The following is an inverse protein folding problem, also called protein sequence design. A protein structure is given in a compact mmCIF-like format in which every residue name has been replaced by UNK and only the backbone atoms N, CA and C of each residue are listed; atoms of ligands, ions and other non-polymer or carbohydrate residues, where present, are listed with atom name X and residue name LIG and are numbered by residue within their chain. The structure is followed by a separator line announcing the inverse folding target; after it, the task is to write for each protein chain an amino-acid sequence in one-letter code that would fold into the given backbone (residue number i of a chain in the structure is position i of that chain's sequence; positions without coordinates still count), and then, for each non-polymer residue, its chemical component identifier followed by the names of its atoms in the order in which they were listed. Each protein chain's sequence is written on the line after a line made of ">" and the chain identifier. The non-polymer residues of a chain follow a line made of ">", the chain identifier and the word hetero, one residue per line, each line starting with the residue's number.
data_IF_271715427002
#
_entry.id   IF_271715427002
#
_cell.length_a   1.000
_cell.length_b   1.000
_cell.length_c   1.000
_cell.angle_alpha   90.00
_cell.angle_beta   90.00
_cell.angle_gamma   90.00
#
_symmetry.space_group_name_H-M   'P 1'
#
loop_
_entity.id
_entity.type
_entity.pdbx_description
1 polymer ?
#
# COMPACT_ATOMS: atom_id res chain seq x y z
N UNK A 1 -17.38 -14.68 -0.18
CA UNK A 1 -16.98 -14.05 1.13
C UNK A 1 -15.50 -14.63 0.82
N UNK A 2 -14.23 -14.10 0.57
CA UNK A 2 -13.39 -14.64 0.60
C UNK A 2 -12.77 -14.35 2.01
N UNK A 3 -12.57 -15.10 2.68
CA UNK A 3 -12.26 -15.72 4.13
C UNK A 3 -10.89 -16.09 4.66
N UNK A 4 -9.54 -15.11 4.30
CA UNK A 4 -8.09 -15.61 4.37
C UNK A 4 -8.06 -15.74 5.92
N UNK A 5 -8.00 -16.84 6.57
CA UNK A 5 -7.57 -17.39 7.67
C UNK A 5 -5.97 -16.94 8.21
N UNK A 6 -6.35 -17.09 9.56
CA UNK A 6 -5.09 -16.78 9.90
C UNK A 6 -3.59 -15.37 9.75
N UNK A 7 -4.65 -14.60 9.13
CA UNK A 7 -4.15 -13.35 8.67
C UNK A 7 -4.53 -12.22 9.47
N UNK A 8 -3.94 -10.52 9.48
CA UNK A 8 -4.35 -9.57 9.74
C UNK A 8 -3.89 -8.34 9.27
N UNK A 9 -5.20 -7.38 9.53
CA UNK A 9 -4.38 -6.38 8.76
C UNK A 9 -3.35 -5.00 9.72
N UNK A 10 -2.45 -4.27 9.55
CA UNK A 10 -2.04 -3.33 10.63
C UNK A 10 -1.79 -2.05 9.89
N UNK A 11 -1.68 -1.16 10.68
CA UNK A 11 -1.55 0.23 9.91
C UNK A 11 -1.29 1.15 11.29
N UNK A 12 0.32 1.97 10.60
CA UNK A 12 0.93 2.48 11.12
C UNK A 12 1.39 4.11 10.59
N UNK A 13 1.60 5.24 11.32
CA UNK A 13 2.20 6.09 11.02
C UNK A 13 3.39 6.72 12.01
N UNK A 14 4.32 7.26 10.97
CA UNK A 14 5.79 7.24 11.15
C UNK A 14 6.57 8.39 10.31
N UNK A 15 7.83 9.07 11.05
CA UNK A 15 8.54 9.71 10.09
C UNK A 15 10.30 9.57 9.80
N UNK A 16 10.66 9.76 8.87
CA UNK A 16 12.08 9.39 8.82
C UNK A 16 12.71 10.56 9.81
N UNK A 17 14.22 9.84 9.73
CA UNK A 17 14.82 11.08 10.72
C UNK A 17 15.39 11.81 9.82
N UNK A 18 15.39 12.30 8.44
CA UNK A 18 14.83 13.24 7.90
C UNK A 18 13.77 14.21 7.52
N UNK A 19 12.72 13.76 9.16
CA UNK A 19 11.25 14.31 8.95
C UNK A 19 10.47 14.23 8.10
N UNK A 20 10.26 13.12 7.27
CA UNK A 20 9.78 12.84 5.86
C UNK A 20 8.31 11.83 6.58
N UNK A 21 7.21 12.34 6.51
CA UNK A 21 5.93 11.33 7.33
C UNK A 21 5.67 10.24 6.06
N UNK A 22 5.72 9.64 6.65
CA UNK A 22 5.32 8.09 6.32
C UNK A 22 4.12 7.58 6.82
N UNK A 23 3.33 6.52 5.82
CA UNK A 23 1.73 5.92 6.42
C UNK A 23 2.19 4.65 5.68
N UNK A 24 2.17 3.41 6.30
CA UNK A 24 2.52 2.25 6.20
C UNK A 24 0.86 1.30 6.71
N UNK A 25 0.65 0.54 5.60
CA UNK A 25 -0.14 -0.65 5.65
C UNK A 25 0.33 -1.89 5.33
N UNK A 26 -0.12 -2.98 6.13
CA UNK A 26 -0.03 -4.58 5.59
C UNK A 26 -0.95 -5.83 6.26
N UNK A 27 -0.36 -6.79 5.56
CA UNK A 27 -0.84 -7.96 5.59
C UNK A 27 -0.17 -8.66 6.51
N UNK A 28 -0.03 -9.43 8.16
CA UNK A 28 0.41 -10.12 8.39
C UNK A 28 -0.34 -11.41 8.77
N UNK A 29 0.93 -12.28 9.41
CA UNK A 29 -0.04 -13.75 10.14
C UNK A 29 -0.47 -13.08 11.67
N UNK A 30 -1.70 -13.00 11.92
CA UNK A 30 -2.56 -13.12 12.84
C UNK A 30 -1.83 -12.44 14.24
N UNK A 31 -0.98 -13.45 14.72
CA UNK A 31 -0.31 -13.86 15.83
C UNK A 31 1.13 -12.49 15.95
N UNK A 32 1.34 -12.34 15.01
CA UNK A 32 2.40 -11.34 14.78
C UNK A 32 2.11 -9.82 14.31
N UNK A 33 0.89 -9.58 14.87
CA UNK A 33 0.20 -8.07 14.36
C UNK A 33 1.64 -7.13 14.88
N UNK A 34 1.57 -7.51 16.46
CA UNK A 34 2.42 -6.07 16.74
C UNK A 34 3.80 -6.27 16.55
N UNK A 35 4.77 -7.31 16.07
CA UNK A 35 5.36 -7.63 16.02
C UNK A 35 6.03 -6.80 14.46
N UNK A 36 4.84 -7.35 13.71
CA UNK A 36 4.96 -6.35 12.38
C UNK A 36 5.16 -5.00 12.53
N UNK A 37 4.37 -4.04 13.37
CA UNK A 37 4.24 -2.98 13.31
C UNK A 37 5.88 -2.20 14.26
N UNK A 38 5.67 -3.28 15.47
CA UNK A 38 7.55 -3.22 15.63
C UNK A 38 8.73 -3.11 14.80
N UNK A 39 8.51 -3.87 13.85
CA UNK A 39 9.73 -4.21 12.70
C UNK A 39 9.57 -3.30 11.72
N UNK A 40 8.58 -2.46 10.91
CA UNK A 40 8.71 -1.56 10.63
C UNK A 40 8.76 0.09 10.62
N UNK A 41 8.81 0.03 12.07
CA UNK A 41 9.41 1.40 12.87
C UNK A 41 10.69 1.71 12.55
N UNK A 42 11.70 0.45 12.29
CA UNK A 42 12.98 0.49 11.23
C UNK A 42 12.92 1.74 10.02
N UNK A 43 12.06 1.33 9.48
CA UNK A 43 11.62 2.78 8.55
C UNK A 43 12.22 3.82 8.50
N UNK A 44 11.84 4.14 9.81
CA UNK A 44 12.30 6.06 10.37
C UNK A 44 13.53 6.36 10.47
N UNK A 45 14.60 5.08 10.14
CA UNK A 45 15.88 5.47 9.84
C UNK A 45 16.51 5.27 8.21
N UNK A 46 15.32 5.50 7.57
CA UNK A 46 15.69 5.34 5.81
C UNK A 46 16.64 7.31 5.61
N UNK A 47 16.91 7.03 4.83
CA UNK A 47 17.18 8.27 4.46
C UNK A 47 17.79 8.28 2.95
N UNK A 48 17.04 9.51 2.40
CA UNK A 48 16.74 9.83 0.86
C UNK A 48 18.20 10.69 0.54
N UNK A 49 18.83 11.55 1.32
CA UNK A 49 19.76 12.69 1.73
C UNK A 49 19.71 13.93 0.11
N UNK A 50 18.42 14.15 0.35
CA UNK A 50 17.89 15.29 -0.84
C UNK A 50 17.32 14.35 -2.42
N UNK A 51 18.13 13.04 -2.63
CA UNK A 51 17.56 12.91 -3.63
C UNK A 51 15.74 13.07 -3.97
N UNK A 52 15.50 13.62 -4.87
CA UNK A 52 13.99 14.13 -5.56
C UNK A 52 13.59 13.27 -7.24
N UNK A 53 14.69 12.26 -7.57
CA UNK A 53 14.30 10.92 -8.47
C UNK A 53 13.12 10.22 -8.50
N UNK A 54 11.84 9.99 -8.74
CA UNK A 54 10.74 9.64 -8.50
C UNK A 54 11.02 7.88 -8.80
N UNK A 55 11.54 7.26 -9.34
CA UNK A 55 11.91 6.08 -9.80
C UNK A 55 12.97 5.74 -8.59
N UNK A 56 14.08 6.43 -7.59
CA UNK A 56 14.88 5.93 -7.59
C UNK A 56 14.03 5.91 -5.70
N UNK A 57 12.95 7.23 -5.17
CA UNK A 57 12.53 7.00 -3.99
C UNK A 57 11.70 6.21 -4.10
N UNK A 58 10.69 5.31 -4.86
CA UNK A 58 10.02 3.80 -4.78
C UNK A 58 10.99 3.22 -4.84
N UNK A 59 12.41 2.73 -5.45
CA UNK A 59 13.05 2.25 -5.16
C UNK A 59 13.76 1.55 -3.70
N UNK A 60 13.85 2.97 -3.50
CA UNK A 60 14.62 2.64 -1.99
C UNK A 60 13.64 2.66 -1.02
N UNK A 61 12.73 2.96 -1.68
CA UNK A 61 11.39 2.87 -0.30
C UNK A 61 11.14 0.85 -0.01
N UNK A 62 11.00 0.38 -1.63
CA UNK A 62 11.12 -1.09 -1.62
C UNK A 62 11.80 -2.06 -1.10
N UNK A 63 13.41 -1.54 -1.24
CA UNK A 63 14.41 -2.35 -1.11
C UNK A 63 14.20 -2.24 0.45
N UNK A 64 14.33 -0.96 1.22
CA UNK A 64 14.15 -1.05 2.82
C UNK A 64 13.36 -1.55 2.94
N UNK A 65 12.25 -2.01 2.53
CA UNK A 65 10.39 -2.44 3.11
C UNK A 65 11.30 -3.94 3.03
N UNK A 66 11.50 -4.67 1.96
CA UNK A 66 11.78 -5.95 1.56
C UNK A 66 13.03 -6.97 2.78
N UNK A 67 14.30 -5.39 2.73
CA UNK A 67 15.17 -5.78 3.73
C UNK A 67 14.48 -6.34 5.17
N UNK A 68 13.87 -5.16 5.54
CA UNK A 68 13.29 -5.07 6.81
C UNK A 68 12.28 -5.93 7.68
N UNK A 69 11.24 -6.52 6.12
CA UNK A 69 10.51 -7.69 6.33
C UNK A 69 9.98 -8.85 6.56
N UNK A 70 9.98 -9.44 8.05
CA UNK A 70 9.76 -10.45 8.46
C UNK A 70 8.80 -11.54 7.46
N UNK A 71 9.27 -13.01 7.17
CA UNK A 71 8.34 -13.78 6.29
C UNK A 71 6.94 -13.68 6.66
N UNK A 72 6.53 -13.51 8.16
CA UNK A 72 4.99 -13.50 9.02
C UNK A 72 4.36 -11.78 7.70
N UNK A 73 4.96 -11.06 7.37
CA UNK A 73 4.50 -10.09 6.79
C UNK A 73 4.38 -10.66 4.97
N UNK A 74 2.69 -10.86 4.68
CA UNK A 74 2.58 -11.10 3.49
C UNK A 74 2.14 -10.22 2.19
N UNK A 75 1.93 -8.95 2.85
CA UNK A 75 1.64 -7.93 1.99
C UNK A 75 2.05 -6.66 2.61
N UNK A 76 2.29 -5.65 2.06
CA UNK A 76 2.60 -4.32 2.55
C UNK A 76 2.60 -3.22 1.40
N UNK A 77 2.09 -2.20 2.25
CA UNK A 77 1.93 -0.81 1.04
C UNK A 77 2.23 0.38 1.74
N UNK A 78 3.22 1.33 1.58
CA UNK A 78 3.98 2.40 2.33
C UNK A 78 3.77 3.65 1.01
N UNK A 79 3.49 4.58 2.08
CA UNK A 79 3.57 6.29 1.47
C UNK A 79 4.44 7.12 1.85
N UNK A 80 5.66 7.52 1.27
CA UNK A 80 6.17 8.62 1.90
C UNK A 80 6.10 10.15 1.13
N UNK A 81 5.91 10.94 2.16
CA UNK A 81 6.09 12.80 1.68
C UNK A 81 7.65 13.28 2.07
N UNK A 82 7.83 13.62 0.25
CA UNK A 82 8.99 14.33 0.74
C UNK A 82 8.95 15.33 0.04
N UNK A 83 8.85 16.54 0.64
CA UNK A 83 9.36 18.05 0.21
C UNK A 83 9.63 18.31 -1.33
N UNK A 84 9.31 18.80 -2.10
CA UNK A 84 10.17 19.07 -3.60
C UNK A 84 9.77 17.97 -4.52
N UNK A 85 9.39 17.04 -4.68
CA UNK A 85 9.27 16.47 -5.86
C UNK A 85 8.04 16.75 -6.27
N UNK A 86 7.88 16.41 -7.40
CA UNK A 86 7.07 17.24 -8.19
C UNK A 86 6.42 16.36 -9.33
N UNK A 87 6.71 15.13 -9.17
CA UNK A 87 5.84 14.03 -10.05
C UNK A 87 5.43 12.87 -8.84
N UNK A 88 3.94 12.47 -9.53
CA UNK A 88 3.34 11.19 -8.37
C UNK A 88 4.23 10.31 -8.09
N UNK A 89 4.85 10.22 -6.86
CA UNK A 89 5.80 9.21 -6.57
C UNK A 89 5.40 9.24 -5.09
N UNK A 90 6.78 7.94 -4.30
CA UNK A 90 6.42 7.63 -2.70
C UNK A 90 5.13 6.92 -2.41
N UNK A 91 4.99 5.88 -3.33
CA UNK A 91 3.68 5.05 -3.09
C UNK A 91 4.25 3.44 -3.74
N UNK A 92 4.43 2.63 -2.73
CA UNK A 92 4.74 1.30 -3.42
C UNK A 92 3.94 0.29 -2.32
N UNK A 93 3.52 -0.58 -3.32
CA UNK A 93 2.73 -1.59 -3.03
C UNK A 93 2.99 -3.16 -3.22
N UNK A 94 2.92 -4.14 -2.69
CA UNK A 94 3.29 -5.69 -3.04
C UNK A 94 3.28 -6.85 -2.18
N UNK A 95 3.99 -7.81 -2.21
CA UNK A 95 4.68 -8.45 -1.20
C UNK A 95 5.97 -8.21 -1.44
N UNK A 96 6.68 -8.07 0.27
CA UNK A 96 8.31 -7.69 0.52
C UNK A 96 8.99 -9.08 0.25
N UNK A 97 8.59 -10.05 -0.43
CA UNK A 97 9.18 -11.14 -0.58
C UNK A 97 9.25 -11.76 -2.44
N UNK A 98 8.76 -10.27 -2.66
CA UNK A 98 8.73 -10.28 -4.40
C UNK A 98 9.93 -9.77 -5.11
N UNK A 99 10.59 -9.79 -6.76
CA UNK A 99 10.91 -8.84 -6.86
C UNK A 99 10.43 -7.72 -7.09
N UNK A 100 11.51 -6.71 -6.95
CA UNK A 100 11.14 -5.04 -6.47
C UNK A 100 10.95 -4.63 -8.56
N UNK A 101 9.89 -4.17 -8.68
CA UNK A 101 8.93 -4.08 -9.94
C UNK A 101 8.72 -2.40 -10.01
N UNK A 102 8.37 -1.79 -11.22
CA UNK A 102 7.57 -0.86 -11.50
C UNK A 102 6.32 -0.99 -11.96
N UNK A 103 5.31 -0.68 -11.34
CA UNK A 103 3.23 -1.06 -12.44
C UNK A 103 3.59 -0.31 -13.33
N UNK A 104 2.98 -1.93 -14.01
CA UNK A 104 2.53 -1.53 -15.93
C UNK A 104 0.71 -1.64 -16.09
N UNK A 105 0.44 -1.29 -14.91
CA UNK A 105 -1.26 -2.09 -14.36
C UNK A 105 -1.00 -3.40 -14.25
N UNK A 106 -0.41 -3.68 -13.25
CA UNK A 106 -0.57 -5.14 -13.42
C UNK A 106 -1.25 -5.60 -12.18
N UNK A 107 -2.25 -6.66 -12.31
CA UNK A 107 -3.37 -6.94 -11.43
C UNK A 107 -2.59 -8.96 -11.62
N UNK A 108 -2.08 -9.46 -10.15
CA UNK A 108 -1.56 -10.20 -10.14
C UNK A 108 -1.28 -10.99 -8.99
N UNK A 109 -1.71 -12.43 -8.71
CA UNK A 109 -1.74 -13.21 -7.59
C UNK A 109 -0.26 -13.14 -6.75
N UNK A 110 -0.15 -12.33 -5.69
CA UNK A 110 0.78 -12.36 -4.34
C UNK A 110 1.00 -13.51 -3.55
N UNK A 111 -0.22 -14.25 -3.90
CA UNK A 111 -0.11 -16.27 -2.88
C UNK A 111 -1.10 -15.75 -1.94
N UNK A 112 -1.35 -16.88 -1.13
CA UNK A 112 -2.02 -16.90 -0.07
C UNK A 112 -3.52 -15.97 -0.28
N UNK A 113 -4.24 -16.45 -1.26
CA UNK A 113 -5.40 -15.83 -1.89
C UNK A 113 -5.04 -14.23 -1.35
N UNK A 114 -4.15 -13.64 -2.21
CA UNK A 114 -4.48 -11.61 -1.75
C UNK A 114 -3.65 -11.62 -3.69
N UNK A 115 -4.63 -11.07 -3.85
CA UNK A 115 -4.30 -10.21 -5.17
C UNK A 115 -3.98 -8.84 -5.22
N UNK A 116 -2.99 -8.08 -6.19
CA UNK A 116 -2.54 -7.07 -5.83
C UNK A 116 -2.91 -6.53 -7.38
N UNK A 117 -3.36 -4.86 -7.31
CA UNK A 117 -3.58 -4.36 -8.25
C UNK A 117 -2.96 -3.42 -8.33
N UNK A 118 -2.36 -2.65 -9.32
CA UNK A 118 -1.12 -1.48 -8.99
C UNK A 118 -1.18 -1.00 -10.19
N UNK A 119 -1.40 0.30 -9.98
CA UNK A 119 -1.92 1.37 -10.87
C UNK A 119 -1.08 2.92 -11.16
N UNK A 120 -0.63 2.95 -11.76
CA UNK A 120 0.63 4.34 -12.22
C UNK A 120 -0.40 5.47 -11.60
N UNK A 121 0.14 5.71 -11.02
CA UNK A 121 -0.10 7.38 -10.72
C UNK A 121 -1.53 7.48 -9.45
N UNK A 122 -2.31 6.20 -9.33
CA UNK A 122 -3.27 5.77 -8.66
C UNK A 122 -3.15 5.49 -7.65
N UNK A 123 -4.05 4.86 -6.70
CA UNK A 123 -4.15 3.68 -5.61
C UNK A 123 -3.54 2.71 -6.33
N UNK A 124 -2.65 1.99 -5.61
CA UNK A 124 -2.61 0.52 -5.25
C UNK A 124 -3.36 0.52 -4.18
N UNK A 125 -4.05 -1.12 -4.52
CA UNK A 125 -4.50 -2.08 -3.15
C UNK A 125 -4.11 -3.36 -3.55
N UNK A 126 -4.11 -4.03 -2.27
CA UNK A 126 -4.20 -5.76 -2.47
C UNK A 126 -5.38 -6.10 -1.54
N UNK A 127 -6.07 -6.81 -2.14
CA UNK A 127 -7.25 -7.43 -1.85
C UNK A 127 -7.30 -8.97 -1.45
N UNK A 128 -7.95 -9.39 -0.37
CA UNK A 128 -8.39 -10.63 -0.09
C UNK A 128 -8.95 -11.52 -1.17
N UNK A 129 -8.83 -12.19 -2.46
CA UNK A 129 -10.03 -11.92 -3.58
C UNK A 129 -9.24 -13.23 -4.66
N UNK A 130 -10.05 -13.50 -5.91
CA UNK A 130 -9.72 -14.00 -6.50
C UNK A 130 -9.07 -12.74 -7.62
N UNK A 131 -8.92 -13.18 -8.98
CA UNK A 131 -8.39 -11.80 -9.68
C UNK A 131 -9.58 -11.52 -10.09
N UNK A 132 -10.76 -12.33 -10.67
CA UNK A 132 -12.05 -11.58 -11.40
C UNK A 132 -12.53 -10.48 -10.30
N UNK A 133 -12.79 -10.50 -8.85
CA UNK A 133 -13.68 -9.68 -7.79
C UNK A 133 -12.27 -8.41 -8.37
N UNK A 134 -10.96 -8.60 -7.78
CA UNK A 134 -10.18 -7.46 -7.59
C UNK A 134 -9.97 -6.87 -9.08
N UNK A 135 -10.21 -7.56 -10.33
CA UNK A 135 -10.66 -6.63 -11.68
C UNK A 135 -11.52 -5.89 -11.54
N UNK A 136 -12.75 -6.43 -10.97
CA UNK A 136 -14.04 -6.01 -11.33
C UNK A 136 -14.05 -4.47 -10.04
N UNK A 137 -13.33 -4.25 -9.56
CA UNK A 137 -12.65 -3.32 -8.19
C UNK A 137 -12.00 -2.56 -8.91
N UNK A 138 -11.18 -2.88 -9.77
CA UNK A 138 -10.45 -2.14 -10.14
C UNK A 138 -11.37 -0.83 -10.97
N UNK A 139 -11.76 -2.06 -12.37
CA UNK A 139 -12.22 -1.37 -13.80
C UNK A 139 -13.49 -0.09 -12.87
N UNK A 140 -14.38 -0.61 -11.69
CA UNK A 140 -15.12 0.42 -11.54
C UNK A 140 -14.87 1.10 -10.84
N UNK A 141 -13.57 1.29 -10.27
CA UNK A 141 -13.04 2.35 -9.53
C UNK A 141 -12.41 3.59 -10.41
N UNK A 142 -12.29 2.87 -11.29
CA UNK A 142 -11.31 3.82 -12.78
C UNK A 142 -12.25 4.42 -13.58
N UNK A 143 -13.64 4.24 -13.52
CA UNK A 143 -14.23 4.89 -14.43
C UNK A 143 -14.65 6.18 -14.97
N UNK A 144 -14.27 7.00 -14.20
CA UNK A 144 -14.68 8.30 -14.30
C UNK A 144 -12.92 8.89 -14.07
N UNK A 145 -12.21 10.21 -14.79
CA UNK A 145 -11.35 10.51 -14.00
C UNK A 145 -11.46 11.88 -13.20
N UNK A 146 -10.80 11.07 -12.21
CA UNK A 146 -10.90 12.01 -10.82
C UNK A 146 -9.65 12.04 -10.10
N UNK A 147 -9.30 12.64 -8.68
CA UNK A 147 -8.27 12.81 -7.91
C UNK A 147 -8.01 11.44 -7.49
N UNK A 148 -6.69 11.49 -7.04
CA UNK A 148 -5.98 10.60 -6.32
C UNK A 148 -7.07 9.82 -5.08
N UNK A 149 -7.65 10.73 -4.01
CA UNK A 149 -8.21 10.59 -2.89
C UNK A 149 -9.54 10.12 -3.25
N UNK A 150 -10.19 10.69 -4.22
CA UNK A 150 -12.02 9.81 -4.87
C UNK A 150 -11.38 8.39 -5.45
N UNK A 151 -10.35 8.54 -6.18
CA UNK A 151 -10.12 7.27 -6.42
C UNK A 151 -10.31 6.07 -5.64
N UNK A 152 -9.08 6.16 -4.25
CA UNK A 152 -9.12 5.68 -2.69
C UNK A 152 -10.76 5.39 -2.08
N UNK A 153 -11.27 6.36 -1.93
CA UNK A 153 -12.65 6.11 -1.93
C UNK A 153 -13.55 5.22 -2.70
N UNK A 154 -13.24 5.03 -3.95
CA UNK A 154 -14.18 4.42 -5.00
C UNK A 154 -13.38 2.92 -4.50
N UNK A 155 -12.13 2.99 -4.33
CA UNK A 155 -11.65 1.12 -4.41
C UNK A 155 -12.32 0.79 -3.04
N UNK A 156 -12.52 1.76 -1.86
CA UNK A 156 -13.15 1.23 -0.62
C UNK A 156 -14.43 0.84 -0.81
N UNK A 157 -15.06 1.68 -1.18
CA UNK A 157 -16.56 1.67 -1.52
C UNK A 157 -16.60 0.35 -2.39
N UNK A 158 -16.08 0.11 -3.52
CA UNK A 158 -16.01 -1.13 -4.23
C UNK A 158 -15.63 -2.60 -3.67
N UNK A 159 -14.69 -2.59 -2.69
CA UNK A 159 -14.33 -3.21 -1.62
C UNK A 159 -15.27 -4.18 -0.96
N UNK A 160 -16.21 -2.94 -0.33
CA UNK A 160 -17.29 -3.70 0.92
C UNK A 160 -18.00 -3.95 -0.11
N UNK A 161 -18.56 -3.09 -1.50
CA UNK A 161 -19.12 -3.65 -2.28
C UNK A 161 -19.06 -5.02 -2.73
N UNK A 162 -18.35 -5.64 -2.84
CA UNK A 162 -17.68 -7.27 -3.44
C UNK A 162 -17.88 -7.84 -2.28
N UNK A 163 -18.06 -7.70 -1.00
CA UNK A 163 -17.32 -8.01 0.38
C UNK A 163 -15.85 -8.89 0.48
N UNK A 164 -15.37 -8.15 0.05
CA UNK A 164 -13.82 -8.02 0.27
C UNK A 164 -13.65 -8.33 2.26
N UNK A 165 -13.38 -9.44 2.63
CA UNK A 165 -13.45 -8.76 3.80
C UNK A 165 -12.10 -8.61 4.31
N UNK A 166 -10.98 -8.51 3.45
CA UNK A 166 -9.69 -8.64 4.05
C UNK A 166 -8.91 -7.09 2.96
N UNK A 167 -8.60 -6.50 2.96
CA UNK A 167 -7.48 -5.39 1.68
C UNK A 167 -6.81 -4.21 2.81
N UNK A 168 -5.67 -3.85 1.84
CA UNK A 168 -5.31 -2.84 1.88
C UNK A 168 -4.88 -1.86 0.78
N UNK A 169 -4.81 -0.70 1.50
CA UNK A 169 -4.27 0.26 -0.15
C UNK A 169 -3.50 1.42 0.14
N UNK A 170 -2.95 1.69 -0.91
CA UNK A 170 -1.94 2.64 -0.33
C UNK A 170 -2.30 3.99 -1.80
N UNK A 171 -1.51 4.99 -1.52
CA UNK A 171 -1.15 6.11 -2.64
C UNK A 171 0.17 6.54 -2.44
N UNK A 172 -0.01 7.67 -3.53
CA UNK A 172 1.36 8.05 -3.30
C UNK A 172 1.57 9.35 -2.53
N UNK A 173 2.56 9.81 -2.34
CA UNK A 173 2.96 10.70 -1.19
C UNK A 173 3.20 11.87 -1.74
N UNK A 174 4.06 11.88 -2.74
CA UNK A 174 4.53 12.97 -3.27
C UNK A 174 4.20 13.64 -4.84
N UNK A 175 3.92 14.92 -4.69
CA UNK A 175 3.75 15.52 -6.19
C UNK A 175 2.75 16.30 -5.67
N UNK A 176 2.45 17.16 -6.41
CA UNK A 176 1.29 18.40 -6.70
C UNK A 176 -0.18 17.75 -6.15
N UNK A 177 -0.72 16.71 -6.52
CA UNK A 177 -2.39 16.44 -6.23
C UNK A 177 -1.88 15.35 -5.70
N UNK A 178 -0.51 14.69 -5.09
CA UNK A 178 -0.57 13.55 -4.14
C UNK A 178 -1.40 13.86 -1.91
N UNK A 179 -1.64 12.99 -1.98
CA UNK A 179 -1.96 13.01 -0.80
C UNK A 179 -1.67 11.54 -0.02
N UNK A 180 -0.49 11.93 0.58
CA UNK A 180 -0.07 10.12 0.90
C UNK A 180 -1.36 9.25 1.74
N UNK A 181 -1.52 8.38 1.68
CA UNK A 181 -2.26 7.77 1.94
C UNK A 181 -2.33 6.09 2.24
N UNK A 182 -2.30 5.35 3.25
CA UNK A 182 -2.58 4.45 3.74
C UNK A 182 -3.99 3.88 4.41
N UNK A 183 -4.62 2.29 4.02
CA UNK A 183 -5.94 2.24 4.60
C UNK A 183 -5.54 0.65 4.74
N UNK A 184 -6.56 0.60 5.69
CA UNK A 184 -6.57 -1.20 5.98
C UNK A 184 -8.14 -1.37 5.91
N UNK A 185 -8.48 -2.78 5.44
CA UNK A 185 -10.01 -2.86 5.24
C UNK A 185 -9.71 -4.68 6.02
N UNK A 186 -10.73 -4.68 7.30
CA UNK A 186 -11.00 -5.75 8.07
C UNK A 186 -11.97 -6.28 8.60
N UNK A 187 -12.86 -7.70 8.14
CA UNK A 187 -14.37 -7.57 8.54
C UNK A 187 -15.18 -6.16 8.48
N UNK A 188 -15.09 -5.59 7.58
CA UNK A 188 -15.59 -4.11 7.56
C UNK A 188 -15.40 -3.24 8.14
N UNK A 189 -14.48 -3.31 8.85
CA UNK A 189 -13.53 -2.13 9.52
C UNK A 189 -12.84 -1.77 8.97
N UNK A 190 -12.77 -0.35 8.59
CA UNK A 190 -11.99 0.49 7.64
C UNK A 190 -10.92 1.02 8.64
N UNK A 191 -10.16 1.52 8.65
CA UNK A 191 -8.86 2.52 9.44
C UNK A 191 -8.02 3.23 7.96
N UNK A 192 -7.90 4.00 8.32
CA UNK A 192 -7.32 5.09 7.15
C UNK A 192 -5.88 6.09 8.00
N UNK A 193 -4.77 6.30 7.49
CA UNK A 193 -3.65 7.08 7.70
C UNK A 193 -3.16 8.56 6.50
N UNK A 194 -3.76 9.71 6.45
CA UNK A 194 -3.11 10.26 5.56
C UNK A 194 -1.70 11.20 6.10
N UNK A 195 -0.50 11.39 5.52
CA UNK A 195 0.01 11.92 5.68
C UNK A 195 -0.05 13.86 5.45
#
# INVERSE_FOLDING_TARGET
>A
MYNIEGVTTFLEKTVTVESYPIAICGICDRDRKQESQDKLLELTKIKFNGLKDPFFIDYQLAERVRNISPSYIKALGVSIDIDGVHQSTGGIIGSPRADISSSNEDIECVGEGLVVVSIPGGPGFIAGSDEDTARKIYEESMLEDRSGTDRMMRVLSNIIKYHVGLAIIVTDGCGPDSRGSAATVENGRICVRTL
#
